data_IF_483474175797
#
_entry.id   IF_483474175797
#
_cell.length_a   1.000
_cell.length_b   1.000
_cell.length_c   1.000
_cell.angle_alpha   90.00
_cell.angle_beta   90.00
_cell.angle_gamma   90.00
#
_symmetry.space_group_name_H-M   'P 1'
#
loop_
_entity.id
_entity.type
_entity.pdbx_description
1 polymer ?
#
# COMPACT_ATOMS: atom_id res chain seq x y z
N UNK A 1 12.17 28.35 -37.33
CA UNK A 1 10.97 28.66 -36.40
C UNK A 1 10.62 26.88 -36.63
N UNK A 2 10.30 26.92 -37.94
CA UNK A 2 9.05 25.79 -38.10
C UNK A 2 9.32 24.48 -37.55
N UNK A 3 11.26 24.04 -37.28
CA UNK A 3 11.54 22.61 -37.13
C UNK A 3 11.73 22.79 -35.83
N UNK A 4 12.18 23.92 -34.77
CA UNK A 4 11.48 24.32 -33.70
C UNK A 4 10.23 23.88 -32.61
N UNK A 5 9.39 24.47 -33.52
CA UNK A 5 8.15 24.32 -33.24
C UNK A 5 7.29 22.96 -33.61
N UNK A 6 8.02 22.27 -33.99
CA UNK A 6 7.96 20.76 -34.38
C UNK A 6 8.93 20.01 -33.31
N UNK A 7 9.75 20.48 -33.14
CA UNK A 7 10.52 19.49 -31.74
C UNK A 7 9.89 19.94 -30.44
N UNK A 8 9.29 21.21 -30.34
CA UNK A 8 8.62 21.53 -29.64
C UNK A 8 7.38 20.80 -29.14
N UNK A 9 6.58 20.42 -30.24
CA UNK A 9 5.16 19.39 -30.37
C UNK A 9 5.63 18.23 -29.71
N UNK A 10 6.51 17.62 -30.72
CA UNK A 10 7.01 16.06 -30.66
C UNK A 10 7.30 15.90 -28.82
N UNK A 11 8.19 17.07 -28.65
CA UNK A 11 8.61 17.02 -26.87
C UNK A 11 7.48 16.99 -26.19
N UNK A 12 6.20 18.22 -25.97
CA UNK A 12 5.18 18.18 -25.78
C UNK A 12 4.67 17.08 -25.46
N UNK A 13 4.24 16.48 -26.51
CA UNK A 13 3.74 15.09 -26.79
C UNK A 13 4.18 14.24 -25.75
N UNK A 14 5.74 14.02 -26.39
CA UNK A 14 6.61 12.98 -25.18
C UNK A 14 6.60 13.37 -23.68
N UNK A 15 6.68 14.78 -23.75
CA UNK A 15 6.50 14.94 -22.12
C UNK A 15 5.32 14.89 -21.52
N UNK A 16 4.55 14.77 -21.94
CA UNK A 16 3.07 14.18 -21.99
C UNK A 16 2.50 12.87 -22.08
N UNK A 17 3.31 12.23 -22.89
CA UNK A 17 3.00 10.43 -22.26
C UNK A 17 3.96 10.66 -21.29
N UNK A 18 5.02 10.84 -21.01
CA UNK A 18 5.95 10.61 -19.93
C UNK A 18 5.67 10.75 -18.69
N UNK A 19 4.37 12.19 -18.42
CA UNK A 19 4.08 12.34 -17.21
C UNK A 19 2.28 12.07 -17.12
N UNK A 20 1.72 11.05 -18.53
CA UNK A 20 0.47 10.07 -17.86
C UNK A 20 1.46 9.86 -16.57
N UNK A 21 0.96 9.81 -15.18
CA UNK A 21 0.76 8.67 -13.99
C UNK A 21 0.75 7.53 -14.48
N UNK A 22 1.64 7.02 -13.75
CA UNK A 22 1.86 5.31 -14.27
C UNK A 22 0.42 4.68 -13.52
N UNK A 23 -0.03 3.21 -14.30
CA UNK A 23 -1.18 2.93 -13.13
C UNK A 23 0.14 2.00 -11.98
N UNK A 24 -1.23 1.51 -11.21
CA UNK A 24 -0.57 0.65 -9.90
C UNK A 24 0.27 -0.23 -10.16
N UNK A 25 0.54 -0.73 -11.30
CA UNK A 25 1.39 -2.09 -11.79
C UNK A 25 2.86 -1.35 -11.51
N UNK A 26 2.83 -0.49 -12.40
CA UNK A 26 4.35 0.72 -12.21
C UNK A 26 5.09 1.06 -10.53
N UNK A 27 4.06 0.93 -9.46
CA UNK A 27 4.52 1.54 -8.18
C UNK A 27 4.26 0.46 -7.41
N UNK A 28 3.97 -1.16 -7.99
CA UNK A 28 3.91 -2.28 -7.11
C UNK A 28 5.92 -2.66 -6.89
N UNK A 29 5.92 -3.59 -6.32
CA UNK A 29 7.12 -4.20 -6.28
C UNK A 29 7.01 -5.63 -6.14
N UNK A 30 8.31 -6.69 -6.65
CA UNK A 30 7.91 -7.96 -6.43
C UNK A 30 9.40 -8.08 -5.98
N UNK A 31 9.19 -9.27 -4.80
CA UNK A 31 10.05 -9.67 -3.58
C UNK A 31 10.54 -11.13 -4.40
N UNK A 32 11.14 -11.66 -4.98
CA UNK A 32 11.66 -12.83 -5.91
C UNK A 32 11.86 -14.20 -5.30
N UNK A 33 11.68 -15.37 -4.70
CA UNK A 33 12.89 -16.28 -4.30
C UNK A 33 13.63 -16.97 -5.54
N UNK A 34 14.81 -17.00 -5.22
CA UNK A 34 16.30 -17.51 -6.00
C UNK A 34 15.35 -18.99 -6.16
N UNK A 35 15.15 -19.83 -5.35
CA UNK A 35 14.63 -21.40 -5.08
C UNK A 35 13.46 -21.45 -5.01
N UNK A 36 12.37 -20.88 -5.18
CA UNK A 36 10.93 -21.08 -5.48
C UNK A 36 10.62 -20.19 -6.35
N UNK A 37 11.17 -20.55 -7.70
CA UNK A 37 10.41 -19.77 -8.94
C UNK A 37 9.54 -19.90 -9.30
N UNK A 38 8.54 -18.28 -9.33
CA UNK A 38 7.17 -17.66 -9.60
C UNK A 38 7.38 -18.33 -11.27
N UNK A 39 6.31 -18.48 -11.31
CA UNK A 39 5.58 -18.80 -12.75
C UNK A 39 4.11 -18.52 -12.66
N UNK A 40 3.50 -17.43 -13.11
CA UNK A 40 2.23 -17.08 -13.27
C UNK A 40 1.11 -18.22 -13.77
N UNK A 41 2.01 -18.42 -15.61
CA UNK A 41 1.34 -19.62 -15.87
C UNK A 41 0.82 -20.93 -14.98
N UNK A 42 1.79 -21.21 -13.93
CA UNK A 42 1.37 -22.44 -13.58
C UNK A 42 0.31 -22.03 -11.99
N UNK A 43 0.02 -20.81 -12.17
CA UNK A 43 -1.07 -20.56 -10.72
C UNK A 43 -2.25 -21.31 -11.34
N UNK A 44 -2.93 -22.35 -10.70
CA UNK A 44 -4.32 -22.29 -10.81
C UNK A 44 -5.35 -22.36 -9.63
N UNK A 45 -4.77 -22.02 -8.51
CA UNK A 45 -5.35 -22.01 -7.30
C UNK A 45 -5.06 -20.47 -6.86
N UNK A 46 -6.14 -19.29 -6.83
CA UNK A 46 -6.30 -17.92 -5.68
C UNK A 46 -7.02 -18.11 -4.76
N UNK A 47 -6.16 -18.06 -3.67
CA UNK A 47 -6.59 -18.01 -2.07
C UNK A 47 -6.50 -16.61 -1.98
N UNK A 48 -7.87 -16.01 -0.94
CA UNK A 48 -7.95 -14.78 -0.63
C UNK A 48 -8.95 -14.37 0.49
N UNK A 49 -7.80 -13.82 1.21
CA UNK A 49 -8.31 -13.43 2.28
C UNK A 49 -8.39 -11.55 2.19
N UNK A 50 -9.38 -11.10 3.01
CA UNK A 50 -9.67 -9.64 2.80
C UNK A 50 -11.14 -9.37 3.51
N UNK A 51 -11.55 -7.97 3.13
CA UNK A 51 -12.88 -7.54 3.83
C UNK A 51 -14.12 -7.56 2.24
N UNK A 52 -14.96 -6.46 2.64
CA UNK A 52 -15.63 -6.06 1.57
C UNK A 52 -15.21 -5.85 0.36
N UNK A 53 -13.92 -5.66 0.42
CA UNK A 53 -13.02 -4.90 -1.04
C UNK A 53 -12.77 -6.44 -1.96
N UNK A 54 -12.96 -7.33 -1.37
CA UNK A 54 -12.56 -8.81 -1.62
C UNK A 54 -13.92 -10.01 -1.71
N UNK A 55 -15.06 -9.82 -0.61
CA UNK A 55 -16.17 -10.77 -0.67
C UNK A 55 -16.91 -10.60 -1.68
N UNK A 56 -17.43 -11.81 -2.00
CA UNK A 56 -18.05 -12.36 -2.87
C UNK A 56 -19.42 -12.63 -2.63
N UNK A 57 -19.69 -12.89 -1.62
CA UNK A 57 -21.11 -12.94 -1.08
C UNK A 57 -20.61 -14.35 0.20
N UNK A 58 -21.30 -14.14 1.48
CA UNK A 58 -20.97 -14.88 3.21
C UNK A 58 -21.50 -16.36 3.15
N UNK A 59 -21.87 -16.88 1.85
CA UNK A 59 -22.65 -18.49 2.33
C UNK A 59 -21.87 -19.83 2.00
N UNK A 60 -20.31 -19.66 1.53
CA UNK A 60 -20.01 -20.87 1.37
C UNK A 60 -17.99 -20.72 1.15
N UNK A 61 -17.50 -21.37 2.11
CA UNK A 61 -16.21 -21.72 1.54
C UNK A 61 -16.58 -22.69 0.33
N UNK A 62 -16.39 -22.07 -0.70
CA UNK A 62 -17.05 -22.94 -1.65
C UNK A 62 -15.85 -22.90 -2.64
N UNK A 63 -15.82 -24.22 -3.82
CA UNK A 63 -15.09 -24.71 -4.47
C UNK A 63 -16.23 -23.62 -5.72
N UNK A 64 -15.17 -22.81 -6.37
CA UNK A 64 -15.85 -22.06 -7.20
C UNK A 64 -17.64 -22.56 -8.00
N UNK A 65 -18.53 -22.40 -8.41
CA UNK A 65 -19.08 -21.82 -9.37
C UNK A 65 -20.57 -21.42 -9.48
N UNK A 66 -21.29 -21.01 -8.04
CA UNK A 66 -23.14 -20.36 -8.16
C UNK A 66 -22.76 -19.31 -7.36
N UNK A 67 -21.85 -18.41 -7.54
CA UNK A 67 -22.54 -16.97 -7.04
C UNK A 67 -22.86 -16.11 -7.85
N UNK A 68 -24.57 -15.82 -7.57
CA UNK A 68 -25.20 -14.46 -8.83
C UNK A 68 -24.71 -13.07 -8.23
N UNK A 69 -24.42 -12.29 -8.53
CA UNK A 69 -24.36 -11.01 -8.65
C UNK A 69 -23.31 -10.18 -7.53
N UNK A 70 -22.25 -10.52 -6.99
CA UNK A 70 -21.08 -9.50 -6.55
C UNK A 70 -19.72 -9.82 -7.36
N UNK A 71 -19.65 -9.62 -8.84
CA UNK A 71 -18.15 -9.63 -9.14
C UNK A 71 -17.49 -8.24 -8.26
N UNK A 72 -16.01 -9.04 -8.34
CA UNK A 72 -14.99 -8.51 -7.21
C UNK A 72 -13.82 -8.80 -8.20
N UNK A 73 -12.36 -8.42 -7.65
CA UNK A 73 -11.44 -8.18 -8.84
C UNK A 73 -10.76 -9.63 -8.62
N UNK A 74 -10.85 -10.61 -6.99
CA UNK A 74 -10.75 -12.00 -7.62
C UNK A 74 -11.21 -12.53 -8.33
N UNK A 75 -12.51 -12.92 -8.60
CA UNK A 75 -13.55 -13.37 -9.60
C UNK A 75 -13.07 -12.98 -11.13
N UNK A 76 -12.55 -11.26 -10.98
CA UNK A 76 -12.51 -11.78 -12.18
C UNK A 76 -10.59 -11.46 -12.90
N UNK A 77 -9.88 -11.49 -11.73
CA UNK A 77 -8.50 -12.28 -11.59
C UNK A 77 -8.77 -13.83 -12.03
N UNK A 78 -9.12 -14.88 -11.83
CA UNK A 78 -9.58 -16.06 -11.70
C UNK A 78 -10.20 -16.65 -13.75
N UNK A 79 -11.10 -15.18 -14.12
CA UNK A 79 -10.97 -14.99 -15.80
C UNK A 79 -10.30 -15.12 -16.35
N UNK A 80 -9.30 -14.40 -16.14
CA UNK A 80 -7.91 -13.94 -16.63
C UNK A 80 -7.19 -15.06 -16.96
N UNK A 81 -7.31 -15.96 -16.51
CA UNK A 81 -6.30 -16.94 -16.09
C UNK A 81 -6.49 -18.40 -15.70
N UNK A 82 -8.08 -18.82 -15.74
CA UNK A 82 -8.87 -20.12 -15.92
C UNK A 82 -8.62 -20.29 -14.17
N UNK A 83 -8.55 -19.88 -13.14
CA UNK A 83 -8.18 -20.12 -11.60
C UNK A 83 -9.32 -20.90 -10.52
N UNK A 84 -9.53 -21.47 -10.28
CA UNK A 84 -10.14 -21.78 -9.04
C UNK A 84 -10.00 -20.65 -7.68
N UNK A 85 -11.04 -20.44 -7.35
CA UNK A 85 -11.26 -19.32 -6.64
C UNK A 85 -11.60 -19.73 -4.94
N UNK A 86 -11.02 -19.56 -3.89
CA UNK A 86 -10.86 -19.90 -2.53
C UNK A 86 -10.94 -18.88 -1.84
N UNK A 87 -12.06 -18.24 -1.69
CA UNK A 87 -12.34 -16.71 -1.13
C UNK A 87 -13.14 -17.14 0.33
N UNK A 88 -11.81 -16.46 1.25
CA UNK A 88 -12.02 -16.50 2.79
C UNK A 88 -12.38 -15.01 3.00
N UNK A 89 -12.12 -14.40 2.61
CA UNK A 89 -12.86 -12.81 2.88
C UNK A 89 -14.25 -12.71 3.43
N UNK A 90 -14.42 -11.38 4.40
CA UNK A 90 -15.61 -11.40 4.90
C UNK A 90 -15.34 -9.99 5.08
N UNK A 91 -16.99 -9.42 4.66
CA UNK A 91 -17.12 -7.96 4.40
C UNK A 91 -16.80 -7.68 5.76
N UNK A 92 -16.54 -6.74 6.03
CA UNK A 92 -16.33 -6.30 7.46
C UNK A 92 -14.86 -6.20 8.28
N UNK A 93 -14.25 -7.44 7.80
CA UNK A 93 -13.13 -7.99 8.61
C UNK A 93 -11.94 -6.55 9.09
N UNK A 94 -11.68 -7.16 10.41
CA UNK A 94 -10.14 -6.29 10.36
C UNK A 94 -9.53 -7.58 10.38
N UNK A 95 -7.75 -7.16 10.40
CA UNK A 95 -6.82 -7.97 11.05
C UNK A 95 -7.32 -8.72 12.16
N UNK A 96 -7.85 -8.37 13.27
CA UNK A 96 -7.94 -8.78 14.69
C UNK A 96 -9.04 -8.28 15.50
N UNK A 97 -10.05 -9.05 15.61
CA UNK A 97 -10.90 -8.63 16.87
C UNK A 97 -10.85 -8.19 18.45
N UNK A 98 -9.63 -8.87 18.15
CA UNK A 98 -8.97 -8.90 19.88
C UNK A 98 -8.14 -7.41 20.16
N UNK A 99 -7.86 -6.85 18.98
CA UNK A 99 -6.89 -5.60 18.72
C UNK A 99 -8.07 -4.33 17.98
N UNK A 100 -8.72 -4.84 17.37
CA UNK A 100 -9.47 -3.88 17.01
C UNK A 100 -10.77 -4.86 17.05
N UNK A 101 -11.85 -4.28 18.33
CA UNK A 101 -13.27 -4.96 18.18
C UNK A 101 -14.60 -4.37 17.37
N UNK A 102 -15.28 -4.87 16.90
CA UNK A 102 -16.27 -4.55 16.41
C UNK A 102 -16.93 -5.29 16.36
N UNK A 103 -18.65 -4.64 17.27
CA UNK A 103 -19.46 -5.44 17.75
C UNK A 103 -20.85 -5.76 16.55
N UNK A 104 -20.78 -5.84 15.60
CA UNK A 104 -21.25 -6.23 14.48
C UNK A 104 -20.78 -7.13 13.05
N UNK A 105 -19.36 -7.42 13.44
CA UNK A 105 -19.08 -8.54 12.47
C UNK A 105 -17.88 -9.70 13.24
N UNK A 106 -18.26 -10.75 12.71
CA UNK A 106 -18.03 -12.25 12.99
C UNK A 106 -16.46 -12.66 12.77
N UNK A 107 -16.24 -12.30 11.58
CA UNK A 107 -15.03 -13.02 10.80
C UNK A 107 -14.15 -11.89 10.25
N UNK A 108 -12.94 -11.92 11.70
CA UNK A 108 -11.64 -11.21 11.52
C UNK A 108 -10.92 -11.83 10.59
N UNK A 109 -9.53 -11.21 10.05
CA UNK A 109 -8.55 -11.80 9.81
C UNK A 109 -8.07 -13.16 10.15
N UNK A 110 -7.67 -13.22 11.53
CA UNK A 110 -7.40 -14.40 12.44
C UNK A 110 -8.29 -15.71 12.05
N UNK A 111 -9.69 -15.54 12.17
CA UNK A 111 -10.68 -16.25 11.95
C UNK A 111 -10.65 -16.85 10.63
N UNK A 112 -10.62 -15.98 9.43
CA UNK A 112 -10.05 -16.38 8.01
C UNK A 112 -9.26 -17.62 8.21
N UNK A 113 -8.18 -16.92 8.89
CA UNK A 113 -7.09 -17.85 8.75
C UNK A 113 -7.19 -19.49 9.39
N UNK A 114 -8.14 -19.45 10.49
CA UNK A 114 -8.22 -20.70 11.05
C UNK A 114 -9.72 -21.44 10.00
N UNK A 115 -10.17 -20.65 9.47
CA UNK A 115 -11.06 -21.31 8.79
C UNK A 115 -10.51 -22.15 7.37
N UNK A 116 -9.17 -21.24 7.09
CA UNK A 116 -8.02 -21.60 5.97
C UNK A 116 -7.82 -23.25 6.69
N UNK A 117 -7.21 -23.17 7.91
CA UNK A 117 -6.10 -23.79 8.33
C UNK A 117 -7.15 -25.47 8.37
N UNK A 118 -8.47 -25.30 8.79
CA UNK A 118 -9.54 -26.29 8.99
C UNK A 118 -10.04 -26.93 7.67
N UNK A 119 -9.67 -26.66 6.94
CA UNK A 119 -10.20 -27.29 5.27
C UNK A 119 -9.08 -27.38 4.19
N UNK A 120 -7.59 -26.33 4.46
CA UNK A 120 -6.86 -26.64 3.48
C UNK A 120 -5.47 -27.15 3.60
N UNK A 121 -5.12 -26.80 5.19
CA UNK A 121 -3.79 -27.63 5.35
C UNK A 121 -3.71 -29.49 5.68
N UNK A 122 -2.62 -29.97 5.79
CA UNK A 122 -2.63 -31.07 6.22
C UNK A 122 -3.17 -32.17 6.58
N UNK A 123 -3.98 -33.12 5.81
CA UNK A 123 -4.90 -33.98 6.40
C UNK A 123 -6.38 -33.60 6.21
N UNK A 124 -6.17 -32.18 5.57
CA UNK A 124 -7.90 -31.54 5.70
C UNK A 124 -8.62 -31.72 4.06
N UNK A 125 -9.72 -31.46 4.01
CA UNK A 125 -10.19 -31.81 2.90
C UNK A 125 -10.26 -31.85 1.41
N UNK A 126 -9.61 -29.76 1.47
CA UNK A 126 -9.04 -30.13 0.39
C UNK A 126 -7.71 -29.00 0.49
N UNK A 127 -6.49 -29.87 1.40
CA UNK A 127 -5.00 -30.18 1.07
C UNK A 127 -4.37 -30.27 -0.64
N UNK A 128 -4.75 -31.33 -1.26
CA UNK A 128 -4.47 -31.75 -2.10
C UNK A 128 -4.48 -30.88 -3.59
N UNK A 129 -5.47 -29.59 -3.37
CA UNK A 129 -5.72 -29.12 -4.54
C UNK A 129 -5.06 -27.79 -4.44
N UNK A 130 -3.94 -27.56 -3.55
CA UNK A 130 -3.00 -26.51 -3.29
C UNK A 130 -1.77 -26.86 -3.43
N UNK A 131 -1.01 -26.35 -3.57
CA UNK A 131 0.92 -26.41 -3.74
C UNK A 131 1.57 -25.20 -3.48
N UNK A 132 2.84 -25.01 -3.21
CA UNK A 132 3.45 -23.81 -3.83
C UNK A 132 3.72 -23.78 -4.98
N UNK A 133 3.77 -24.32 -6.02
CA UNK A 133 3.69 -24.13 -7.55
C UNK A 133 2.75 -23.66 -8.45
N UNK A 134 1.18 -24.12 -7.67
CA UNK A 134 0.40 -23.73 -8.19
C UNK A 134 -0.76 -22.89 -7.92
N UNK A 135 -0.30 -22.30 -5.99
CA UNK A 135 -1.21 -21.30 -5.27
C UNK A 135 -0.68 -19.71 -5.45
N UNK A 136 -1.29 -18.84 -5.70
CA UNK A 136 -1.26 -17.46 -4.91
C UNK A 136 -2.16 -17.29 -3.72
N UNK A 137 -1.58 -16.81 -2.76
CA UNK A 137 -2.19 -16.20 -1.71
C UNK A 137 -2.22 -14.82 -1.58
N UNK A 138 -3.32 -14.42 -1.98
CA UNK A 138 -3.97 -13.09 -1.49
C UNK A 138 -4.52 -12.16 -0.96
N UNK A 139 -4.21 -11.19 -0.31
CA UNK A 139 -4.33 -10.42 1.32
C UNK A 139 -4.76 -8.94 0.71
N UNK A 140 -6.06 -8.58 1.26
CA UNK A 140 -6.83 -7.40 0.87
C UNK A 140 -7.34 -6.87 2.81
N UNK A 141 -6.64 -6.05 3.58
CA UNK A 141 -7.07 -6.04 4.32
C UNK A 141 -6.46 -4.97 5.49
N UNK A 142 -7.11 -4.15 6.24
CA UNK A 142 -6.56 -2.75 6.75
C UNK A 142 -7.85 -1.50 6.65
N UNK A 143 -8.74 -1.53 5.92
CA UNK A 143 -9.51 -0.35 5.82
C UNK A 143 -10.34 -0.11 7.12
N UNK A 144 -10.84 -1.32 7.76
CA UNK A 144 -11.60 -1.63 8.64
C UNK A 144 -11.14 -1.02 9.89
N UNK A 145 -9.55 -1.73 9.79
CA UNK A 145 -8.99 -1.36 11.16
C UNK A 145 -8.70 0.07 10.95
N UNK A 146 -8.54 1.02 10.37
CA UNK A 146 -8.11 2.79 9.99
C UNK A 146 -9.49 3.32 10.69
N UNK A 147 -10.38 2.58 9.94
CA UNK A 147 -11.68 3.02 9.88
C UNK A 147 -12.10 3.40 11.38
N UNK A 148 -12.34 2.40 12.02
CA UNK A 148 -12.91 2.17 13.79
C UNK A 148 -11.97 2.85 14.15
N UNK A 149 -10.60 2.37 14.29
CA UNK A 149 -9.28 3.42 15.19
C UNK A 149 -9.24 4.67 14.86
N UNK A 150 -10.27 5.29 14.10
CA UNK A 150 -10.41 6.98 13.76
C UNK A 150 -9.31 7.86 14.09
N UNK A 151 -9.30 8.71 14.82
CA UNK A 151 -8.48 10.54 15.10
C UNK A 151 -7.78 9.83 15.87
N UNK A 152 -7.71 8.82 16.39
CA UNK A 152 -6.67 8.54 18.03
C UNK A 152 -5.48 9.09 17.92
N UNK A 153 -5.08 9.85 18.32
CA UNK A 153 -3.53 10.47 18.43
C UNK A 153 -2.64 9.75 19.29
N UNK A 154 -2.26 8.22 19.23
CA UNK A 154 -0.72 7.60 19.55
C UNK A 154 -0.86 6.30 18.75
N UNK A 155 -1.99 5.99 18.41
CA UNK A 155 -1.93 4.26 17.86
C UNK A 155 -0.95 4.05 17.11
N UNK A 156 0.06 4.05 17.15
CA UNK A 156 1.09 3.71 16.29
C UNK A 156 1.61 2.24 17.23
N UNK A 157 1.52 2.08 18.18
CA UNK A 157 0.99 0.16 19.22
C UNK A 157 0.38 -0.10 18.15
N UNK A 158 -1.35 0.66 18.58
CA UNK A 158 -2.05 -0.40 17.58
C UNK A 158 -2.08 -0.81 16.23
N UNK A 159 -1.51 0.63 15.77
CA UNK A 159 -1.20 -0.16 14.49
C UNK A 159 0.05 -1.18 14.04
N UNK A 160 1.41 -1.26 14.92
CA UNK A 160 2.36 -2.17 14.94
C UNK A 160 1.35 -3.93 15.52
N UNK A 161 0.49 -3.82 16.43
CA UNK A 161 0.18 -5.30 16.80
C UNK A 161 -0.54 -5.30 15.87
N UNK A 162 -1.52 -4.65 15.26
CA UNK A 162 -2.33 -5.20 13.77
C UNK A 162 -0.97 -5.88 12.62
N UNK A 163 -0.37 -4.70 12.52
CA UNK A 163 0.66 -5.03 11.27
C UNK A 163 1.22 -6.91 11.96
N UNK A 164 1.80 -6.76 13.21
CA UNK A 164 2.07 -8.44 13.42
C UNK A 164 0.90 -9.23 13.60
N UNK A 165 -0.04 -9.41 14.10
CA UNK A 165 -1.18 -10.39 13.43
C UNK A 165 -1.23 -10.42 12.16
N UNK A 166 -1.02 -9.31 11.50
CA UNK A 166 -0.93 -9.77 9.91
C UNK A 166 0.25 -10.71 9.46
N UNK A 167 1.12 -10.74 9.98
CA UNK A 167 2.71 -11.19 9.81
C UNK A 167 2.44 -12.30 10.17
N UNK A 168 1.82 -13.11 11.31
CA UNK A 168 1.87 -13.98 11.98
C UNK A 168 0.83 -15.05 11.09
N UNK A 169 -0.23 -14.07 10.29
CA UNK A 169 -1.20 -15.16 9.49
C UNK A 169 -0.16 -15.70 8.28
N UNK A 170 0.73 -14.58 7.80
CA UNK A 170 1.55 -14.78 6.65
C UNK A 170 2.51 -15.98 7.10
N UNK A 171 2.86 -15.91 8.04
CA UNK A 171 4.49 -16.92 8.92
C UNK A 171 3.17 -18.35 8.73
N UNK A 172 2.05 -18.19 9.28
CA UNK A 172 1.06 -19.65 9.18
C UNK A 172 0.82 -20.47 8.27
N UNK A 173 0.16 -19.30 7.28
CA UNK A 173 -0.08 -19.84 5.99
C UNK A 173 1.37 -20.56 5.32
N UNK A 174 2.49 -19.95 5.52
CA UNK A 174 4.08 -20.58 4.66
C UNK A 174 4.77 -21.46 5.71
N UNK A 175 4.20 -21.98 6.83
CA UNK A 175 4.28 -23.06 7.49
C UNK A 175 3.54 -24.34 7.02
N UNK A 176 2.76 -23.59 6.30
CA UNK A 176 1.53 -25.27 5.63
C UNK A 176 2.10 -24.78 4.31
N UNK A 177 2.98 -24.59 3.79
CA UNK A 177 3.14 -24.82 2.03
C UNK A 177 3.14 -23.88 1.09
N UNK A 178 2.70 -22.59 1.59
CA UNK A 178 2.40 -21.19 0.76
C UNK A 178 3.52 -20.79 0.70
N UNK A 179 3.80 -20.58 -0.50
CA UNK A 179 5.00 -19.66 -1.15
C UNK A 179 4.63 -18.64 -1.95
N UNK A 180 3.79 -18.10 -2.40
CA UNK A 180 3.27 -16.82 -3.52
C UNK A 180 2.61 -16.33 -2.64
N UNK A 181 2.75 -14.90 -2.29
CA UNK A 181 1.92 -14.36 -1.72
C UNK A 181 1.87 -12.90 -2.52
N UNK A 182 0.38 -12.58 -2.64
CA UNK A 182 0.33 -10.60 -3.19
C UNK A 182 -0.26 -10.30 -2.15
N UNK A 183 0.36 -9.27 -1.40
CA UNK A 183 -0.47 -8.69 -0.53
C UNK A 183 -0.82 -6.91 -1.00
N UNK A 184 -2.58 -6.95 -0.68
CA UNK A 184 -2.55 -5.62 -2.02
C UNK A 184 -2.15 -4.22 -0.51
N UNK A 185 -2.39 -3.32 -1.32
CA UNK A 185 -2.04 -1.94 -0.36
C UNK A 185 -3.28 -1.23 -0.20
N UNK A 186 -3.61 -0.89 1.00
CA UNK A 186 -4.76 0.10 0.85
C UNK A 186 -5.36 1.15 -0.13
N UNK A 187 -6.49 1.09 -0.78
CA UNK A 187 -6.91 2.10 -1.60
C UNK A 187 -6.86 3.52 -1.04
N UNK A 188 -6.95 4.54 -1.62
CA UNK A 188 -6.85 6.25 -0.98
C UNK A 188 -8.35 6.21 -1.19
N UNK A 189 -8.94 5.48 0.21
CA UNK A 189 -9.81 6.48 0.96
C UNK A 189 -10.55 7.67 1.30
N UNK A 190 -9.12 8.08 1.03
CA UNK A 190 -9.37 9.89 1.78
C UNK A 190 -9.67 10.50 -0.01
N UNK A 191 -9.23 10.02 -0.91
CA UNK A 191 -10.06 9.90 -2.07
C UNK A 191 -11.82 9.48 -2.40
N UNK A 192 -11.71 8.74 -1.59
CA UNK A 192 -13.33 8.28 -1.44
C UNK A 192 -14.60 9.30 -1.23
N UNK A 193 -15.83 8.94 -1.85
CA UNK A 193 -16.77 9.59 -1.50
C UNK A 193 -17.14 9.82 -0.24
N UNK A 194 -16.69 8.63 1.06
CA UNK A 194 -17.00 8.93 2.72
C UNK A 194 -16.00 10.36 3.06
N UNK A 195 -14.99 10.30 2.39
CA UNK A 195 -14.49 11.48 2.45
C UNK A 195 -14.39 12.76 1.71
N UNK A 196 -15.92 12.96 1.09
CA UNK A 196 -16.02 14.38 0.26
C UNK A 196 -16.48 15.45 0.91
N UNK A 197 -17.05 15.27 2.46
CA UNK A 197 -16.83 16.32 3.61
C UNK A 197 -15.54 16.79 4.61
N UNK A 198 -14.51 15.64 3.68
CA UNK A 198 -13.24 16.03 4.83
C UNK A 198 -13.42 15.58 6.26
N UNK A 199 -14.28 15.11 6.63
CA UNK A 199 -14.77 14.26 7.83
C UNK A 199 -13.56 12.91 8.59
N UNK A 200 -13.08 12.46 7.42
CA UNK A 200 -12.23 11.31 7.53
C UNK A 200 -10.80 11.55 6.88
N UNK A 201 -10.26 12.81 7.05
CA UNK A 201 -9.01 13.06 6.82
C UNK A 201 -7.96 12.25 7.78
N UNK A 202 -8.32 11.67 8.53
CA UNK A 202 -6.75 10.60 9.26
C UNK A 202 -6.81 9.81 8.03
N UNK A 203 -7.31 9.49 7.34
CA UNK A 203 -7.31 8.24 6.35
C UNK A 203 -5.95 8.49 5.44
N UNK A 204 -5.70 10.06 4.88
CA UNK A 204 -4.54 10.80 4.43
C UNK A 204 -3.19 10.09 5.28
N UNK A 205 -3.34 10.29 6.21
CA UNK A 205 -2.11 9.94 7.12
C UNK A 205 -2.09 7.99 7.25
N UNK A 206 -2.91 7.80 7.87
CA UNK A 206 -3.16 6.68 8.36
C UNK A 206 -3.08 4.84 7.03
N UNK A 207 -3.68 5.74 6.32
CA UNK A 207 -3.41 4.72 5.26
C UNK A 207 -1.82 4.51 4.43
N UNK A 208 -0.93 5.48 4.14
CA UNK A 208 -0.20 5.60 3.48
C UNK A 208 1.05 5.25 4.70
N UNK A 209 0.92 5.34 5.92
CA UNK A 209 1.68 4.62 7.05
C UNK A 209 1.08 3.10 7.45
N UNK A 210 0.53 2.64 7.03
CA UNK A 210 -0.31 1.32 7.20
C UNK A 210 0.54 0.18 5.64
N UNK A 211 0.61 1.11 4.56
CA UNK A 211 1.15 0.26 3.27
C UNK A 211 2.56 0.42 3.31
N UNK A 212 3.49 0.86 4.21
CA UNK A 212 4.59 1.44 4.34
C UNK A 212 5.15 0.57 5.48
N UNK A 213 4.03 -0.31 6.14
CA UNK A 213 4.34 -1.16 7.36
C UNK A 213 4.26 -2.68 6.56
N UNK A 214 3.38 -2.77 6.16
CA UNK A 214 3.06 -3.89 4.92
C UNK A 214 4.77 -4.11 4.58
N UNK A 215 5.18 -2.74 3.82
CA UNK A 215 6.42 -3.02 2.67
C UNK A 215 7.57 -3.41 3.58
N UNK A 216 7.86 -2.84 4.87
CA UNK A 216 8.63 -2.97 5.60
C UNK A 216 8.41 -3.83 6.37
N UNK A 217 7.33 -5.10 6.38
CA UNK A 217 7.32 -6.69 7.28
C UNK A 217 7.55 -7.19 6.12
N UNK A 218 7.00 -7.25 4.62
CA UNK A 218 7.28 -8.00 3.47
C UNK A 218 8.93 -8.25 2.65
N UNK A 219 9.22 -7.10 3.48
CA UNK A 219 11.13 -6.88 3.29
C UNK A 219 11.61 -8.10 4.25
N UNK A 220 11.33 -7.78 5.38
CA UNK A 220 11.80 -8.67 6.65
C UNK A 220 11.48 -10.14 6.30
N UNK A 221 10.46 -10.74 5.84
CA UNK A 221 10.13 -11.40 5.83
C UNK A 221 11.23 -12.48 4.59
N UNK A 222 10.91 -12.00 3.07
CA UNK A 222 11.62 -11.69 2.56
C UNK A 222 12.91 -12.26 2.42
N UNK A 223 13.26 -11.28 3.19
CA UNK A 223 14.91 -11.60 3.88
C UNK A 223 15.15 -12.60 5.25
N UNK A 224 14.04 -13.36 5.40
CA UNK A 224 14.20 -14.26 6.31
C UNK A 224 13.36 -15.45 5.60
N UNK A 225 13.13 -15.77 4.45
CA UNK A 225 12.34 -17.07 4.20
C UNK A 225 12.92 -17.08 2.41
N UNK A 226 14.07 -17.87 2.35
CA UNK A 226 14.61 -17.87 1.23
C UNK A 226 14.27 -17.92 0.09
N UNK A 227 12.90 -19.40 0.44
CA UNK A 227 12.11 -19.55 -0.81
C UNK A 227 10.67 -18.88 -0.62
N UNK A 228 10.44 -17.80 -0.23
CA UNK A 228 9.25 -17.11 -0.54
C UNK A 228 9.29 -16.45 -1.72
N UNK A 229 8.23 -15.81 -2.61
CA UNK A 229 7.59 -14.66 -3.39
C UNK A 229 6.67 -13.82 -2.87
N UNK A 230 7.04 -12.48 -2.55
CA UNK A 230 5.79 -11.27 -2.49
C UNK A 230 5.78 -10.77 -3.39
N UNK A 231 4.37 -10.35 -3.54
CA UNK A 231 3.89 -9.49 -4.81
C UNK A 231 3.15 -8.27 -4.10
N UNK A 232 3.80 -7.26 -3.49
CA UNK A 232 2.83 -5.77 -3.19
C UNK A 232 2.40 -5.21 -4.20
N UNK A 233 1.42 -5.26 -4.54
CA UNK A 233 0.29 -4.66 -5.40
C UNK A 233 -0.21 -3.13 -4.76
N UNK A 234 0.38 -2.10 -5.68
CA UNK A 234 -0.33 -0.78 -5.44
C UNK A 234 -1.57 -0.23 -6.05
N UNK A 235 -2.49 -0.78 -5.18
CA UNK A 235 -3.67 -0.63 -5.42
C UNK A 235 -3.84 1.00 -4.98
N UNK A 236 -3.23 1.64 -4.20
CA UNK A 236 -3.49 3.19 -3.72
C UNK A 236 -2.89 3.76 -4.59
N UNK A 237 -2.23 3.50 -5.70
CA UNK A 237 -1.58 4.71 -6.81
C UNK A 237 -2.40 3.94 -8.02
N UNK A 238 -2.81 2.63 -8.14
CA UNK A 238 -4.04 2.42 -9.28
C UNK A 238 -5.18 3.07 -9.46
N UNK A 239 -5.73 3.47 -7.59
CA UNK A 239 -7.18 4.46 -7.69
C UNK A 239 -6.79 5.58 -8.20
N UNK A 240 -5.96 6.27 -7.34
CA UNK A 240 -5.40 7.37 -7.57
C UNK A 240 -5.01 7.73 -9.49
N UNK A 241 -4.41 6.61 -10.34
CA UNK A 241 -4.72 6.98 -11.70
C UNK A 241 -5.91 7.01 -12.39
N UNK A 242 -6.60 5.93 -11.84
CA UNK A 242 -8.11 5.35 -12.50
C UNK A 242 -8.94 7.27 -11.98
N UNK A 243 -8.80 7.73 -10.77
CA UNK A 243 -9.64 8.50 -10.62
C UNK A 243 -9.08 10.02 -10.90
N UNK A 244 -7.56 10.55 -11.45
CA UNK A 244 -7.25 11.65 -12.35
C UNK A 244 -7.73 11.33 -13.52
N UNK A 245 -7.74 9.77 -14.28
CA UNK A 245 -8.10 10.16 -16.12
C UNK A 245 -9.73 9.11 -15.59
N UNK A 246 -10.41 9.93 -14.91
CA UNK A 246 -11.62 8.83 -15.02
C UNK A 246 -12.46 9.04 -16.46
N UNK A 247 -12.34 9.48 -17.25
CA UNK A 247 -12.97 9.49 -18.49
C UNK A 247 -12.12 8.73 -19.56
N UNK A 248 -10.91 8.48 -19.64
CA UNK A 248 -10.31 7.48 -20.26
C UNK A 248 -10.72 6.10 -19.75
N UNK A 249 -11.24 6.03 -18.61
CA UNK A 249 -12.16 5.15 -17.99
C UNK A 249 -13.51 4.31 -18.33
N UNK A 250 -14.30 5.91 -18.75
CA UNK A 250 -15.38 5.87 -19.48
C UNK A 250 -16.14 6.05 -17.97
N UNK A 251 -15.54 6.38 -16.83
CA UNK A 251 -16.38 6.89 -15.85
C UNK A 251 -16.73 8.34 -16.07
N UNK A 252 -17.74 8.77 -15.02
CA UNK A 252 -19.04 9.91 -15.57
C UNK A 252 -18.54 11.23 -14.29
N UNK A 253 -17.38 10.46 -13.27
CA UNK A 253 -17.05 11.19 -11.98
C UNK A 253 -15.82 10.46 -11.60
N UNK A 254 -14.58 11.48 -10.90
CA UNK A 254 -13.81 10.87 -9.82
C UNK A 254 -14.46 10.94 -8.23
N UNK A 255 -15.43 11.73 -7.87
CA UNK A 255 -15.78 11.79 -6.75
C UNK A 255 -17.05 11.00 -6.19
N UNK A 256 -18.01 11.21 -7.12
CA UNK A 256 -19.18 10.80 -6.79
C UNK A 256 -19.62 9.54 -7.04
N UNK A 257 -20.43 8.97 -5.79
CA UNK A 257 -20.82 7.58 -5.95
C UNK A 257 -22.18 7.19 -6.87
N UNK A 258 -21.82 6.02 -6.87
CA UNK A 258 -23.42 5.48 -7.88
C UNK A 258 -24.72 5.86 -7.07
N UNK A 259 -24.49 5.24 -5.55
CA UNK A 259 -25.23 5.29 -4.76
C UNK A 259 -26.00 6.17 -4.62
N UNK A 260 -25.43 7.68 -5.15
CA UNK A 260 -26.27 8.98 -5.05
C UNK A 260 -26.93 9.33 -5.97
N UNK A 261 -26.84 8.81 -7.08
CA UNK A 261 -26.97 8.22 -8.52
C UNK A 261 -27.72 7.64 -9.28
N UNK A 262 -28.58 6.94 -8.77
CA UNK A 262 -29.24 5.87 -9.08
C UNK A 262 -29.92 6.05 -10.02
N UNK A 263 -30.35 6.93 -10.50
CA UNK A 263 -31.19 6.85 -12.05
C UNK A 263 -29.70 6.88 -13.16
N UNK A 264 -28.87 6.37 -12.95
CA UNK A 264 -27.78 6.16 -14.02
C UNK A 264 -27.15 4.97 -13.70
N UNK A 265 -26.61 4.20 -15.01
CA UNK A 265 -25.79 2.85 -15.27
C UNK A 265 -24.40 3.11 -13.81
N UNK A 266 -24.74 2.05 -12.87
CA UNK A 266 -23.52 1.64 -12.46
C UNK A 266 -22.08 1.88 -12.97
N UNK A 267 -22.22 0.95 -13.86
CA UNK A 267 -21.27 0.95 -15.14
C UNK A 267 -20.03 2.17 -15.27
N UNK A 268 -20.92 3.32 -15.26
CA UNK A 268 -20.93 4.86 -15.75
C UNK A 268 -19.94 5.53 -14.36
N UNK A 269 -20.02 4.63 -13.13
CA UNK A 269 -19.10 5.26 -11.95
C UNK A 269 -17.70 3.66 -11.66
N UNK A 270 -16.67 4.95 -11.41
CA UNK A 270 -15.77 3.92 -10.47
C UNK A 270 -16.22 3.75 -8.99
N UNK A 271 -17.04 4.54 -8.18
CA UNK A 271 -17.10 4.36 -6.90
C UNK A 271 -19.09 4.01 -7.12
N UNK A 272 -19.03 2.58 -6.61
CA UNK A 272 -20.34 2.36 -6.13
C UNK A 272 -20.77 3.20 -4.58
N UNK A 273 -20.49 2.78 -3.74
CA UNK A 273 -20.79 3.71 -2.69
C UNK A 273 -19.61 4.48 -1.93
N UNK A 274 -20.26 4.91 -0.94
CA UNK A 274 -18.81 5.48 0.05
C UNK A 274 -17.30 5.21 0.06
N UNK A 275 -17.29 4.04 -0.05
CA UNK A 275 -16.00 3.29 0.09
C UNK A 275 -15.59 1.85 -1.15
N UNK A 276 -16.50 1.49 -1.45
CA UNK A 276 -16.78 0.37 -2.45
C UNK A 276 -16.55 1.00 -4.19
N UNK A 277 -15.58 0.06 -4.95
CA UNK A 277 -15.55 0.40 -6.36
C UNK A 277 -17.33 -0.40 -6.73
N UNK A 278 -17.20 0.43 -8.26
CA UNK A 278 -17.90 -0.60 -8.93
C UNK A 278 -17.38 -2.10 -9.49
N UNK A 279 -18.20 -2.69 -10.42
CA UNK A 279 -18.09 -3.94 -11.04
C UNK A 279 -17.43 -3.95 -11.87
N UNK A 280 -17.77 -2.42 -12.59
CA UNK A 280 -16.23 -1.99 -14.02
C UNK A 280 -15.27 -1.64 -13.02
N UNK A 281 -15.31 -1.09 -12.15
CA UNK A 281 -13.40 -0.43 -11.41
C UNK A 281 -13.44 -2.30 -10.60
N UNK A 282 -13.61 -3.52 -10.66
CA UNK A 282 -13.63 -4.08 -10.15
C UNK A 282 -12.81 -5.02 -11.38
N UNK A 283 -13.35 -5.15 -12.54
CA UNK A 283 -12.80 -5.66 -13.57
C UNK A 283 -11.22 -4.78 -14.21
N UNK A 284 -11.07 -3.52 -13.94
CA UNK A 284 -10.14 -2.97 -14.60
C UNK A 284 -9.11 -3.12 -13.68
N UNK A 285 -9.37 -2.89 -11.98
CA UNK A 285 -7.97 -3.71 -10.81
C UNK A 285 -7.78 -5.04 -11.48
N UNK A 286 -8.05 -6.19 -11.46
CA UNK A 286 -7.89 -7.21 -12.02
C UNK A 286 -7.11 -7.26 -12.92
N UNK A 287 -7.64 -6.49 -14.20
CA UNK A 287 -6.65 -6.48 -15.18
C UNK A 287 -5.25 -6.21 -14.99
N UNK A 288 -5.39 -4.62 -14.15
CA UNK A 288 -3.66 -4.06 -14.05
C UNK A 288 -3.37 -5.31 -13.21
N UNK A 289 -3.37 -6.04 -12.10
CA UNK A 289 -2.86 -7.23 -11.52
C UNK A 289 -2.76 -8.18 -12.63
N UNK A 290 -3.60 -8.36 -13.37
CA UNK A 290 -3.21 -9.42 -14.36
C UNK A 290 -2.07 -9.25 -15.09
N UNK A 291 -1.97 -7.89 -15.77
CA UNK A 291 -1.00 -7.77 -16.21
C UNK A 291 0.24 -7.09 -15.63
N UNK A 292 0.44 -7.21 -14.43
CA UNK A 292 1.28 -6.84 -13.64
C UNK A 292 2.60 -8.41 -13.22
N UNK A 293 1.77 -9.42 -12.88
CA UNK A 293 1.61 -11.07 -12.41
C UNK A 293 2.22 -11.57 -13.70
N UNK A 294 1.41 -11.47 -14.97
CA UNK A 294 2.11 -11.64 -16.35
C UNK A 294 3.63 -11.06 -16.46
N UNK A 295 3.88 -10.42 -16.07
CA UNK A 295 5.30 -9.43 -16.51
C UNK A 295 5.91 -8.45 -15.57
N UNK A 296 5.84 -9.26 -14.28
CA UNK A 296 6.30 -8.75 -13.34
C UNK A 296 7.62 -8.42 -13.06
N UNK A 297 8.92 -8.61 -14.11
CA UNK A 297 10.39 -8.58 -14.05
C UNK A 297 10.08 -7.21 -15.23
N UNK A 298 9.38 -6.96 -15.40
CA UNK A 298 9.15 -5.33 -16.32
C UNK A 298 8.85 -4.72 -15.11
N UNK A 299 8.82 -4.03 -13.89
CA UNK A 299 8.31 -3.40 -12.99
C UNK A 299 9.19 -3.68 -11.89
N UNK A 300 9.01 -2.93 -10.79
CA UNK A 300 10.03 -2.75 -9.69
C UNK A 300 9.97 -4.19 -9.15
N UNK A 301 11.41 -4.49 -9.38
CA UNK A 301 11.79 -6.24 -8.76
C UNK A 301 13.10 -5.98 -7.88
N UNK A 302 13.26 -6.67 -6.43
CA UNK A 302 14.12 -6.92 -5.76
C UNK A 302 14.43 -8.26 -5.45
N UNK A 303 15.86 -8.76 -6.15
CA UNK A 303 16.33 -9.80 -6.30
C UNK A 303 17.10 -10.07 -5.19
N UNK A 304 17.43 -9.81 -4.23
CA UNK A 304 18.41 -9.92 -3.39
C UNK A 304 18.36 -8.49 -2.24
N UNK A 305 18.07 -8.46 -0.72
CA UNK A 305 18.30 -7.30 0.26
C UNK A 305 19.39 -7.72 0.74
N UNK A 306 20.72 -7.39 0.35
CA UNK A 306 22.10 -7.36 1.00
C UNK A 306 22.39 -7.36 2.46
N UNK A 307 22.40 -8.71 2.77
CA UNK A 307 22.98 -8.99 4.58
C UNK A 307 22.19 -7.72 5.75
N UNK A 308 21.82 -8.10 6.50
CA UNK A 308 21.69 -7.51 8.11
C UNK A 308 21.18 -9.42 8.59
N UNK A 309 21.69 -10.05 9.36
CA UNK A 309 21.52 -11.19 9.91
C UNK A 309 20.37 -11.04 10.74
N UNK A 310 19.44 -12.24 10.33
CA UNK A 310 18.25 -12.60 11.25
C UNK A 310 18.16 -12.23 12.59
N UNK A 311 17.60 -11.64 13.58
CA UNK A 311 17.77 -12.25 14.99
C UNK A 311 17.46 -13.71 15.22
N UNK A 312 17.72 -13.84 16.44
CA UNK A 312 17.94 -15.87 16.82
C UNK A 312 16.05 -16.18 16.70
N UNK A 313 15.67 -15.34 17.07
CA UNK A 313 13.88 -15.73 17.57
C UNK A 313 13.61 -16.46 15.94
N UNK A 314 13.98 -17.11 14.94
CA UNK A 314 14.09 -17.79 13.96
C UNK A 314 13.88 -19.47 14.03
N UNK A 315 14.72 -20.03 14.91
CA UNK A 315 14.67 -21.59 15.26
C UNK A 315 13.67 -21.94 14.98
N UNK A 316 12.48 -21.49 15.14
CA UNK A 316 11.09 -22.48 15.04
C UNK A 316 10.48 -22.48 13.77
N UNK A 317 10.87 -21.55 12.73
CA UNK A 317 10.18 -21.97 11.33
C UNK A 317 10.76 -23.18 10.48
N UNK A 318 9.66 -24.06 11.39
CA UNK A 318 10.11 -25.19 10.15
C UNK A 318 8.69 -25.67 9.88
N UNK A 319 8.51 -25.94 7.85
CA UNK A 319 7.47 -26.22 7.15
C UNK A 319 6.78 -27.43 7.83
N UNK A 320 5.54 -27.60 8.31
CA UNK A 320 4.99 -28.48 8.70
C UNK A 320 4.97 -29.92 8.16
N UNK A 321 6.06 -30.54 8.18
CA UNK A 321 6.11 -32.17 7.41
C UNK A 321 5.12 -33.12 7.71
N UNK A 322 4.26 -32.93 6.38
CA UNK A 322 3.01 -34.12 6.63
C UNK A 322 3.74 -35.48 6.47
N UNK A 323 4.50 -35.69 7.13
CA UNK A 323 4.72 -37.49 7.54
C UNK A 323 3.14 -38.14 7.89
N UNK A 324 3.22 -39.24 6.37
CA UNK A 324 1.80 -39.85 6.55
C UNK A 324 1.89 -40.99 7.27
N UNK A 325 1.71 -40.39 8.53
CA UNK A 325 1.02 -41.59 10.10
C UNK A 325 0.68 -40.85 10.78
N UNK A 326 -0.62 -41.17 11.31
CA UNK A 326 -1.74 -40.44 12.33
C UNK A 326 -2.33 -39.33 12.08
N UNK A 327 -2.92 -39.00 10.98
CA UNK A 327 -4.53 -38.29 10.85
C UNK A 327 -5.18 -39.26 10.70
N UNK A 328 -5.98 -39.45 11.75
CA UNK A 328 -7.29 -40.44 11.50
C UNK A 328 -8.71 -38.87 11.42
N UNK A 329 -8.83 -39.41 10.05
CA UNK A 329 -10.41 -38.96 9.88
C UNK A 329 -11.45 -38.22 11.05
N UNK A 330 -11.22 -37.02 11.37
CA UNK A 330 -12.22 -36.32 11.98
C UNK A 330 -13.48 -35.67 11.17
N UNK A 331 -14.43 -36.37 10.71
CA UNK A 331 -15.63 -36.01 10.02
C UNK A 331 -16.19 -34.53 11.41
N UNK A 332 -16.08 -33.85 11.03
CA UNK A 332 -16.70 -32.38 11.46
C UNK A 332 -17.94 -32.30 10.67
N UNK A 333 -19.14 -32.87 10.85
CA UNK A 333 -20.40 -32.56 10.62
C UNK A 333 -20.50 -30.83 10.81
N UNK A 334 -20.86 -30.45 10.07
CA UNK A 334 -20.87 -28.96 9.52
C UNK A 334 -22.45 -28.65 9.62
N UNK A 335 -23.11 -28.93 11.41
CA UNK A 335 -24.45 -28.29 11.57
C UNK A 335 -24.44 -27.11 11.25
N UNK A 336 -25.41 -26.72 10.48
CA UNK A 336 -25.66 -25.19 10.51
C UNK A 336 -26.26 -24.21 11.30
N UNK A 337 -25.12 -23.19 11.97
CA UNK A 337 -25.69 -22.51 12.82
C UNK A 337 -26.78 -21.10 13.01
N UNK A 338 -27.86 -21.74 13.45
CA UNK A 338 -29.11 -21.42 13.39
C UNK A 338 -28.97 -20.23 14.51
N UNK A 339 -29.50 -19.19 14.48
CA UNK A 339 -29.90 -17.73 15.36
C UNK A 339 -30.29 -17.87 16.49
N UNK A 340 -30.06 -17.76 17.75
CA UNK A 340 -30.72 -17.58 19.04
C UNK A 340 -29.77 -16.63 19.80
N UNK A 341 -30.95 -15.81 20.12
CA UNK A 341 -30.23 -14.83 21.11
C UNK A 341 -30.01 -15.46 22.46
N UNK A 342 -29.28 -15.38 23.10
CA UNK A 342 -29.82 -14.53 24.38
C UNK A 342 -28.30 -14.00 25.27
N UNK A 343 -28.73 -12.94 26.20
CA UNK A 343 -28.15 -12.13 27.15
C UNK A 343 -27.27 -13.01 28.53
N UNK A 344 -25.90 -12.22 28.45
CA UNK A 344 -25.64 -12.22 29.75
C UNK A 344 -24.28 -12.09 30.41
N UNK A 345 -24.07 -10.35 30.42
CA UNK A 345 -23.32 -9.44 30.92
C UNK A 345 -22.39 -10.48 32.35
N UNK A 346 -21.19 -10.19 32.38
CA UNK A 346 -20.42 -10.65 33.18
C UNK A 346 -19.29 -9.49 33.28
N UNK A 347 -19.80 -8.57 34.61
CA UNK A 347 -18.65 -7.20 35.07
C UNK A 347 -17.64 -7.96 35.36
N UNK A 348 -16.44 -7.36 35.55
CA UNK A 348 -15.43 -7.42 35.97
C UNK A 348 -14.94 -6.03 36.40
N UNK A 349 -15.23 -5.55 37.80
CA UNK A 349 -14.34 -4.57 38.71
C UNK A 349 -12.97 -5.05 38.76
N UNK A 350 -12.30 -3.56 38.16
CA UNK A 350 -10.69 -3.51 38.70
C UNK A 350 -10.68 -2.35 39.52
N UNK A 351 -10.65 -2.40 40.62
CA UNK A 351 -10.12 -1.51 41.48
C UNK A 351 -8.58 -0.73 41.10
N UNK A 352 -8.54 0.42 40.47
CA UNK A 352 -7.11 1.40 40.99
C UNK A 352 -6.88 1.61 42.35
N UNK A 353 -5.57 1.05 42.13
CA UNK A 353 -4.77 2.36 43.92
C UNK A 353 -4.13 3.10 43.05
N UNK A 354 -3.87 4.88 43.50
CA UNK A 354 -3.60 5.85 43.13
C UNK A 354 -2.70 6.32 43.98
N UNK A 355 -1.54 6.17 43.12
CA UNK A 355 -0.35 7.44 43.65
C UNK A 355 0.17 7.75 42.94
N UNK A 356 -0.26 9.43 43.45
CA UNK A 356 -0.08 11.06 42.48
C UNK A 356 1.35 11.27 42.89
N UNK A 357 2.37 11.66 42.17
CA UNK A 357 3.07 12.60 42.42
C UNK A 357 2.57 14.04 41.14
N UNK A 358 2.33 15.63 41.87
CA UNK A 358 2.16 16.69 41.22
C UNK A 358 3.87 17.09 40.96
N UNK A 359 3.65 18.05 39.95
CA UNK A 359 4.57 19.42 39.74
C UNK A 359 3.90 20.13 38.68
N UNK A 360 3.22 21.42 39.11
CA UNK A 360 2.66 21.98 38.46
C UNK A 360 4.27 23.41 38.10
N UNK A 361 4.12 23.66 36.68
CA UNK A 361 4.51 25.31 36.38
C UNK A 361 3.62 25.56 34.99
N UNK A 362 3.27 26.79 35.07
CA UNK A 362 2.05 27.36 34.69
C UNK A 362 2.85 28.67 33.75
N UNK A 363 2.81 28.97 32.40
CA UNK A 363 2.75 29.86 31.74
C UNK A 363 1.72 29.89 30.52
N UNK A 364 1.36 31.25 29.75
CA UNK A 364 0.47 31.77 29.14
C UNK A 364 0.45 31.47 27.84
N UNK A 365 -0.48 31.72 27.32
CA UNK A 365 -1.51 31.32 26.52
C UNK A 365 -0.55 32.89 25.13
N UNK A 366 -0.01 31.96 23.80
CA UNK A 366 -0.87 33.17 22.99
C UNK A 366 -0.22 32.74 21.53
N UNK A 367 -0.87 31.94 20.69
CA UNK A 367 -1.07 32.18 18.92
C UNK A 367 0.07 30.88 18.38
N UNK A 368 -0.36 29.69 18.43
CA UNK A 368 0.52 28.38 17.75
C UNK A 368 -0.17 29.05 15.70
N UNK A 369 0.85 29.30 15.34
CA UNK A 369 0.38 29.51 13.88
C UNK A 369 1.39 28.18 13.90
N UNK A 370 0.62 26.95 12.91
CA UNK A 370 1.38 25.96 12.44
C UNK A 370 2.30 26.41 10.79
N UNK A 371 3.38 26.46 11.09
CA UNK A 371 4.26 26.23 9.57
C UNK A 371 5.12 25.17 9.79
N UNK A 372 4.68 23.76 9.06
CA UNK A 372 5.96 22.62 8.47
C UNK A 372 6.18 23.33 6.85
N UNK A 373 6.93 24.40 6.56
CA UNK A 373 7.66 24.20 5.18
C UNK A 373 9.26 23.73 5.52
N UNK A 374 9.65 23.15 5.22
CA UNK A 374 11.20 22.74 4.54
C UNK A 374 11.65 23.80 3.28
N UNK A 375 12.43 24.60 3.95
CA UNK A 375 13.35 25.82 2.58
C UNK A 375 12.03 26.32 1.37
N UNK A 376 12.19 27.41 2.20
CA UNK A 376 11.39 28.40 1.26
C UNK A 376 13.16 28.64 0.24
N UNK A 377 13.12 28.32 -0.83
CA UNK A 377 14.23 29.13 -1.54
C UNK A 377 13.40 30.32 -2.65
N UNK A 378 13.65 31.49 -2.43
CA UNK A 378 13.04 32.40 -3.21
C UNK A 378 14.34 32.39 -4.56
N UNK A 379 14.12 32.43 -5.38
CA UNK A 379 15.03 32.81 -6.70
C UNK A 379 14.21 34.11 -7.42
N UNK A 380 15.15 35.05 -6.95
CA UNK A 380 14.59 36.74 -7.76
C UNK A 380 15.56 36.89 -9.38
N UNK A 381 14.89 36.90 -10.10
CA UNK A 381 15.34 37.81 -11.26
C UNK A 381 15.68 39.03 -11.63
N UNK A 382 16.54 39.24 -11.49
CA UNK A 382 16.49 41.26 -12.25
C UNK A 382 17.77 41.30 -12.62
N UNK A 383 18.00 41.79 -13.84
CA UNK A 383 19.10 42.72 -14.63
C UNK A 383 20.50 41.13 -14.70
N UNK A 384 20.27 40.69 -15.47
CA UNK A 384 21.13 39.66 -15.50
C UNK A 384 21.73 38.70 -14.27
N UNK A 385 21.72 39.28 -13.25
CA UNK A 385 21.87 38.23 -11.77
C UNK A 385 20.89 37.55 -11.63
N UNK A 386 21.53 36.11 -11.13
CA UNK A 386 20.30 35.52 -10.11
C UNK A 386 20.75 35.50 -8.55
N UNK A 387 20.02 35.47 -8.18
CA UNK A 387 19.60 35.73 -6.73
C UNK A 387 19.49 34.63 -5.96
N UNK A 388 20.23 33.70 -5.46
CA UNK A 388 19.43 32.25 -4.86
C UNK A 388 19.97 32.42 -3.21
N UNK A 389 18.86 32.71 -2.48
CA UNK A 389 18.72 33.17 -0.88
C UNK A 389 18.31 31.68 -0.16
N UNK A 390 19.16 30.93 0.79
CA UNK A 390 18.79 30.09 1.75
C UNK A 390 18.59 30.48 2.65
N UNK A 391 17.28 29.66 3.19
CA UNK A 391 16.85 30.53 4.14
C UNK A 391 17.07 28.88 5.22
N UNK A 392 17.97 29.22 5.89
CA UNK A 392 18.16 28.19 6.75
C UNK A 392 17.97 28.66 8.46
N UNK A 393 16.98 27.73 9.46
CA UNK A 393 17.13 27.51 10.40
C UNK A 393 17.71 26.66 11.53
N UNK A 394 19.20 27.91 12.06
CA UNK A 394 20.13 27.02 12.73
C UNK A 394 19.30 26.63 14.66
N UNK A 395 18.10 27.41 14.99
CA UNK A 395 18.04 27.11 16.34
C UNK A 395 17.09 27.77 16.35
N UNK A 396 16.08 27.32 17.18
CA UNK A 396 14.96 28.34 17.33
C UNK A 396 14.51 29.81 17.45
N UNK A 397 15.27 30.02 17.27
CA UNK A 397 15.58 31.92 17.45
C UNK A 397 16.95 32.72 16.54
N UNK A 398 17.46 32.06 15.19
CA UNK A 398 18.39 32.61 14.76
C UNK A 398 18.18 31.97 13.39
N UNK A 399 17.83 33.22 12.12
CA UNK A 399 17.67 33.19 11.02
C UNK A 399 19.33 33.46 10.48
N UNK A 400 19.91 32.70 9.66
CA UNK A 400 20.29 32.74 8.72
C UNK A 400 20.81 32.43 7.10
N UNK A 401 20.86 33.61 6.45
CA UNK A 401 20.72 34.29 5.36
C UNK A 401 21.88 34.30 5.05
N UNK A 402 21.87 32.80 3.46
CA UNK A 402 23.12 33.28 2.57
C UNK A 402 22.77 33.43 1.51
N UNK A 403 23.18 34.14 0.92
CA UNK A 403 22.91 34.81 -0.84
C UNK A 403 23.79 34.05 -1.45
N UNK A 404 23.38 33.68 -2.39
CA UNK A 404 24.75 33.59 -3.75
C UNK A 404 23.78 34.10 -4.56
N UNK A 405 25.29 35.41 -5.40
CA UNK A 405 24.77 35.82 -6.37
C UNK A 405 25.70 35.18 -7.59
N UNK A 406 24.63 34.95 -8.70
CA UNK A 406 25.53 34.67 -10.03
C UNK A 406 25.75 36.09 -11.38
N UNK A 407 26.65 36.24 -12.19
CA UNK A 407 26.57 37.06 -12.84
C UNK A 407 26.79 36.50 -14.07
N UNK A 408 25.86 36.53 -15.26
CA UNK A 408 26.07 35.64 -16.55
C UNK A 408 27.05 36.01 -17.71
N UNK A 409 28.23 36.69 -17.43
CA UNK A 409 29.46 37.12 -18.18
C UNK A 409 30.11 36.16 -18.06
N UNK A 410 30.55 35.62 -17.07
CA UNK A 410 31.25 34.24 -17.15
C UNK A 410 31.18 32.96 -17.78
N UNK A 411 31.94 32.74 -18.88
CA UNK A 411 32.18 31.53 -20.22
C UNK A 411 31.70 30.00 -18.71
N UNK A 412 30.45 30.05 -18.97
CA UNK A 412 30.15 28.75 -17.94
C UNK A 412 30.64 27.86 -18.58
N UNK A 413 31.50 27.02 -17.52
CA UNK A 413 32.16 25.89 -17.25
C UNK A 413 31.10 24.98 -16.89
N UNK A 414 30.26 24.49 -16.83
CA UNK A 414 28.70 23.84 -16.75
C UNK A 414 29.40 22.62 -15.48
N UNK A 415 30.64 22.06 -15.79
CA UNK A 415 30.76 20.98 -14.89
C UNK A 415 31.39 21.32 -13.59
N UNK A 416 32.18 22.63 -13.13
CA UNK A 416 32.28 23.37 -12.50
C UNK A 416 31.03 23.56 -11.60
N UNK A 417 29.56 24.01 -11.97
CA UNK A 417 29.17 24.57 -11.37
C UNK A 417 27.82 22.75 -11.15
N UNK A 418 28.43 22.06 -11.57
CA UNK A 418 27.70 20.87 -11.19
C UNK A 418 28.12 20.23 -10.01
N UNK A 419 29.56 20.24 -10.08
CA UNK A 419 30.55 19.90 -8.50
C UNK A 419 30.03 20.44 -7.53
N UNK A 420 30.00 21.88 -7.75
CA UNK A 420 29.89 22.85 -6.78
C UNK A 420 28.53 22.82 -6.04
N UNK A 421 27.65 22.54 -6.49
CA UNK A 421 26.14 22.74 -6.23
C UNK A 421 26.01 20.87 -5.53
N UNK A 422 26.52 19.89 -6.05
CA UNK A 422 26.73 18.76 -5.94
C UNK A 422 27.96 18.47 -4.09
N UNK A 423 28.45 18.69 -4.40
CA UNK A 423 29.56 19.25 -3.06
C UNK A 423 28.53 19.90 -1.69
N UNK A 424 27.96 21.53 -2.22
CA UNK A 424 27.04 22.35 -1.07
C UNK A 424 25.88 21.35 -0.84
N UNK A 425 25.18 20.74 -1.63
CA UNK A 425 23.92 19.34 -1.35
C UNK A 425 24.65 18.31 -0.51
N UNK A 426 25.79 17.58 -0.74
CA UNK A 426 26.34 16.80 0.02
C UNK A 426 26.46 17.08 1.33
N UNK A 427 27.12 18.41 1.85
CA UNK A 427 27.96 18.86 3.14
C UNK A 427 26.48 19.17 3.99
N UNK A 428 25.08 19.26 3.78
CA UNK A 428 23.95 19.62 4.66
C UNK A 428 23.51 18.23 4.95
N UNK A 429 24.55 17.02 5.58
CA UNK A 429 24.28 16.10 6.59
C UNK A 429 25.57 15.34 6.72
N UNK A 430 26.55 15.25 7.10
CA UNK A 430 27.39 14.63 8.08
C UNK A 430 27.40 14.19 9.61
N UNK A 431 26.01 13.88 9.73
CA UNK A 431 25.60 13.67 11.13
C UNK A 431 25.52 11.56 10.70
N UNK A 432 25.82 11.49 11.57
CA UNK A 432 25.93 9.48 11.28
C UNK A 432 24.50 9.20 11.84
N UNK A 433 23.80 9.47 11.64
CA UNK A 433 22.29 9.24 12.28
C UNK A 433 21.27 10.00 11.14
N UNK A 434 20.61 9.18 10.23
CA UNK A 434 19.35 9.31 9.65
C UNK A 434 19.60 9.05 8.40
N UNK A 435 20.07 7.74 8.19
CA UNK A 435 19.74 7.29 6.28
C UNK A 435 18.66 6.43 6.26
N UNK A 436 17.38 6.94 6.62
CA UNK A 436 16.09 6.67 6.26
C UNK A 436 15.40 7.42 5.48
N UNK A 437 16.06 8.11 4.35
CA UNK A 437 14.91 9.05 3.20
C UNK A 437 14.62 8.00 1.83
N UNK A 438 13.52 8.08 1.45
CA UNK A 438 12.57 6.89 1.02
C UNK A 438 13.57 7.09 -0.77
N UNK A 439 13.61 5.79 -0.93
CA UNK A 439 14.42 5.93 -2.05
C UNK A 439 13.26 5.94 -3.33
N UNK A 440 11.97 6.17 -3.17
CA UNK A 440 10.76 6.81 -4.18
C UNK A 440 10.85 7.99 -4.06
N UNK A 441 10.77 8.96 -3.02
CA UNK A 441 10.64 10.27 -3.17
C UNK A 441 12.44 10.77 -3.62
N UNK A 442 13.29 10.28 -3.04
CA UNK A 442 14.31 10.34 -4.10
C UNK A 442 14.74 10.42 -5.75
N UNK A 443 14.18 9.43 -6.09
CA UNK A 443 13.73 9.59 -7.59
C UNK A 443 12.86 10.43 -7.93
N UNK A 444 11.68 10.59 -7.42
CA UNK A 444 10.73 11.71 -7.58
C UNK A 444 11.20 13.39 -7.78
N UNK A 445 12.36 13.38 -6.54
CA UNK A 445 12.97 14.49 -6.81
C UNK A 445 14.14 14.87 -7.87
N UNK A 446 15.11 13.70 -7.90
CA UNK A 446 15.88 13.68 -8.95
C UNK A 446 15.02 13.56 -10.78
N UNK A 447 14.04 13.27 -10.69
CA UNK A 447 13.25 13.71 -12.10
C UNK A 447 12.95 14.86 -12.08
N UNK A 448 12.11 15.75 -11.27
CA UNK A 448 11.70 17.30 -11.27
C UNK A 448 13.62 17.97 -11.26
N UNK A 449 14.46 17.59 -11.35
CA UNK A 449 15.49 18.39 -11.23
C UNK A 449 16.08 17.79 -12.47
N UNK A 450 16.55 16.92 -13.05
CA UNK A 450 16.74 16.95 -14.09
C UNK A 450 15.68 17.63 -15.28
N UNK A 451 14.42 17.50 -15.13
CA UNK A 451 13.16 18.39 -16.02
C UNK A 451 13.91 19.89 -15.93
N UNK A 452 14.27 20.72 -15.08
CA UNK A 452 14.75 21.80 -14.77
C UNK A 452 15.97 22.16 -15.28
N UNK A 453 16.78 21.11 -15.36
CA UNK A 453 18.42 20.94 -16.01
C UNK A 453 18.25 20.85 -17.45
N UNK A 454 17.45 19.95 -17.89
CA UNK A 454 17.19 20.22 -19.39
C UNK A 454 16.35 21.51 -19.97
N UNK A 455 15.48 22.01 -18.87
CA UNK A 455 15.36 23.07 -19.12
C UNK A 455 15.90 24.36 -19.89
N UNK A 456 17.23 24.52 -18.56
CA UNK A 456 18.27 25.12 -18.38
C UNK A 456 19.17 25.24 -19.69
N UNK A 457 19.50 23.78 -20.06
CA UNK A 457 20.10 23.39 -21.12
C UNK A 457 19.34 23.86 -22.22
N UNK A 458 18.21 23.90 -22.24
CA UNK A 458 17.33 24.30 -23.87
C UNK A 458 17.52 26.24 -23.85
N UNK A 459 17.32 26.43 -23.09
CA UNK A 459 17.34 27.96 -22.57
C UNK A 459 18.55 28.65 -22.66
N UNK A 460 19.95 27.52 -22.73
CA UNK A 460 21.16 28.06 -22.92
C UNK A 460 21.41 28.04 -24.55
N UNK A 461 20.93 27.31 -24.92
CA UNK A 461 20.97 26.98 -26.35
C UNK A 461 20.10 28.04 -26.97
N UNK A 462 18.96 29.06 -26.41
CA UNK A 462 18.07 29.63 -27.38
C UNK A 462 18.17 31.27 -26.89
N UNK A 463 19.08 31.48 -26.15
CA UNK A 463 20.24 32.83 -25.69
C UNK A 463 21.50 32.37 -26.54
#
# INVERSE_FOLDING_TARGET
MKIIYKIYILLFFYINNVLSANTGKFYSLSLLSKINKFNYENITNLIVFGDSHSDTDYNAITYYHDHKNIEKWPFYLTKYHNMSLWNFSASGAVVDFNIVYRENFKIDLVKQNNLFNNVMTCGKKFYNKWNKDNSLFAIYIGCNDIAEIGYNKNDKEIFNDIINSYVDIIINLYNHGARNFMLLYLPPLDKAPVNRKGLHNYLKLNIPYFNKKIMEKAKILYSLLDDINIFIYNTNEEYKYILSNYKQFHFVSEKEAWRNNKNTNINNFFWKDNTHISNRGNLILALDINEYLSDFKKYNVIYDLSTKKAPEIIKKIKPISCSSKNITNIDINLEPLESNHLTKTKTFNITTNNKTNKIKNKVNKNKFNININNNITNINYTDNKINISNISYINNNNINITDINYYLNDNINITKIYDKIFTSLINVNKSKTDRIFSGVQYKSILRKYYIHFAFIIILNFLI
#
